data_IF_656508874951
#
_entry.id   IF_656508874951
#
_cell.length_a   1.000
_cell.length_b   1.000
_cell.length_c   1.000
_cell.angle_alpha   90.00
_cell.angle_beta   90.00
_cell.angle_gamma   90.00
#
_symmetry.space_group_name_H-M   'P 1'
#
loop_
_entity.id
_entity.type
_entity.pdbx_description
1 polymer ?
#
# COMPACT_ATOMS: atom_id res chain seq x y z
N UNK A 1 17.78 32.32 7.82
CA UNK A 1 16.72 31.77 8.08
C UNK A 1 16.80 30.24 8.31
N UNK A 2 15.67 29.61 8.87
CA UNK A 2 15.61 28.24 9.51
C UNK A 2 14.30 27.75 8.20
N UNK A 3 14.44 26.98 7.54
CA UNK A 3 13.71 26.26 6.99
C UNK A 3 13.35 24.71 7.13
N UNK A 4 12.13 25.08 8.01
CA UNK A 4 11.76 23.63 8.74
C UNK A 4 11.50 22.56 7.41
N UNK A 5 12.10 21.23 7.35
CA UNK A 5 11.67 19.89 6.98
C UNK A 5 10.27 19.25 6.98
N UNK A 6 9.84 19.60 5.66
CA UNK A 6 8.29 19.36 5.55
C UNK A 6 7.62 19.20 6.67
N UNK A 7 7.23 19.99 7.63
CA UNK A 7 6.42 20.34 8.90
C UNK A 7 4.88 19.92 8.45
N UNK A 8 4.31 19.10 8.77
CA UNK A 8 3.08 18.98 8.69
C UNK A 8 1.78 20.22 8.70
N UNK A 9 0.66 20.48 8.09
CA UNK A 9 -0.10 21.59 8.42
C UNK A 9 -0.84 20.81 9.42
N UNK A 10 -0.81 21.42 10.56
CA UNK A 10 -2.19 20.75 11.65
C UNK A 10 -2.61 22.41 11.82
N UNK A 11 -4.51 21.74 11.92
CA UNK A 11 -5.27 22.94 12.39
C UNK A 11 -5.73 22.50 13.75
N UNK A 12 -6.90 23.45 14.08
CA UNK A 12 -7.18 22.73 15.40
C UNK A 12 -8.62 22.32 14.94
N UNK A 13 -8.66 21.81 13.10
CA UNK A 13 -9.11 21.16 12.53
C UNK A 13 -9.56 19.59 12.98
N UNK A 14 -8.04 18.91 13.12
CA UNK A 14 -7.20 17.83 12.71
C UNK A 14 -7.11 17.80 14.48
N UNK A 15 -7.10 18.49 15.90
CA UNK A 15 -7.01 18.29 16.88
C UNK A 15 -8.33 18.11 17.61
N UNK A 16 -9.44 18.88 16.92
CA UNK A 16 -10.70 18.48 17.11
C UNK A 16 -11.31 16.90 16.94
N UNK A 17 -10.86 16.50 16.01
CA UNK A 17 -11.23 15.29 15.06
C UNK A 17 -10.07 14.46 16.03
N UNK A 18 -9.39 14.18 16.55
CA UNK A 18 -8.49 13.31 17.65
C UNK A 18 -9.25 13.68 18.91
N UNK A 19 -9.67 15.08 19.29
CA UNK A 19 -10.26 15.28 20.44
C UNK A 19 -11.57 14.52 21.05
N UNK A 20 -12.64 14.16 19.72
CA UNK A 20 -13.57 13.46 19.46
C UNK A 20 -13.33 11.70 19.39
N UNK A 21 -12.51 11.12 18.43
CA UNK A 21 -12.29 9.82 18.58
C UNK A 21 -11.83 9.62 19.95
N UNK A 22 -10.86 10.65 20.82
CA UNK A 22 -10.69 10.29 22.53
C UNK A 22 -12.00 10.19 23.60
N UNK A 23 -12.74 11.30 23.07
CA UNK A 23 -13.74 11.67 24.72
C UNK A 23 -14.90 9.86 23.88
N UNK A 24 -14.77 9.68 22.68
CA UNK A 24 -15.64 8.45 21.91
C UNK A 24 -15.05 7.06 22.99
N UNK A 25 -13.91 7.40 23.32
CA UNK A 25 -13.26 6.09 24.17
C UNK A 25 -12.99 4.81 23.11
N UNK A 26 -13.05 4.84 21.75
CA UNK A 26 -12.70 4.15 20.74
C UNK A 26 -11.59 4.43 19.92
N UNK A 27 -10.52 3.94 20.44
CA UNK A 27 -9.07 4.56 19.98
C UNK A 27 -8.14 3.73 19.16
N UNK A 28 -9.17 2.48 19.12
CA UNK A 28 -8.05 1.33 18.34
C UNK A 28 -8.69 1.18 16.98
N UNK A 29 -8.58 0.61 16.04
CA UNK A 29 -9.57 0.03 14.58
C UNK A 29 -10.53 -0.16 14.65
N UNK A 30 -11.55 0.76 14.22
CA UNK A 30 -12.45 1.31 14.39
C UNK A 30 -13.32 2.08 13.78
N UNK A 31 -14.69 2.45 13.32
CA UNK A 31 -15.24 3.77 12.42
C UNK A 31 -15.00 4.27 11.81
N UNK A 32 -13.86 5.15 12.25
CA UNK A 32 -12.64 6.22 11.62
C UNK A 32 -11.72 5.49 10.81
N UNK A 33 -11.06 4.42 11.26
CA UNK A 33 -10.23 3.86 10.21
C UNK A 33 -11.23 3.38 8.91
N UNK A 34 -12.45 2.73 9.19
CA UNK A 34 -12.95 2.00 8.11
C UNK A 34 -13.88 3.21 7.24
N UNK A 35 -14.23 4.36 7.69
CA UNK A 35 -14.74 5.40 7.01
C UNK A 35 -12.91 6.01 6.24
N UNK A 36 -11.97 6.19 6.80
CA UNK A 36 -10.60 6.45 5.74
C UNK A 36 -9.98 5.60 5.27
N UNK A 37 -10.38 3.94 4.92
CA UNK A 37 -10.22 3.17 3.89
C UNK A 37 -11.14 3.39 2.91
N UNK A 38 -12.83 3.34 3.17
CA UNK A 38 -13.76 4.23 1.82
C UNK A 38 -13.56 5.20 0.99
N UNK A 39 -12.78 6.57 1.65
CA UNK A 39 -12.54 7.60 1.31
C UNK A 39 -11.28 7.13 0.26
N UNK A 40 -10.17 6.56 0.81
CA UNK A 40 -9.47 6.37 0.10
C UNK A 40 -8.77 5.68 -0.97
N UNK A 41 -9.95 4.61 -0.92
CA UNK A 41 -10.38 3.91 -1.95
C UNK A 41 -11.03 4.97 -3.20
N UNK A 42 -12.33 5.58 -2.84
CA UNK A 42 -12.69 6.80 -3.54
C UNK A 42 -11.99 7.84 -4.24
N UNK A 43 -11.01 8.03 -3.55
CA UNK A 43 -10.26 9.25 -4.44
C UNK A 43 -9.19 8.45 -5.08
N UNK A 44 -8.80 7.04 -4.91
CA UNK A 44 -7.57 6.54 -5.67
C UNK A 44 -8.41 5.68 -6.80
N UNK A 45 -9.99 6.51 -6.80
CA UNK A 45 -10.43 5.02 -8.18
C UNK A 45 -10.46 3.65 -7.94
N UNK A 46 -9.65 3.01 -7.05
CA UNK A 46 -10.05 1.83 -6.37
C UNK A 46 -11.55 0.94 -5.85
N UNK A 47 -11.69 -0.17 -5.85
CA UNK A 47 -12.93 -0.71 -5.43
C UNK A 47 -12.85 -0.54 -3.56
N UNK A 48 -11.75 -0.45 -3.26
CA UNK A 48 -11.33 -1.55 -2.20
C UNK A 48 -9.91 -0.85 -1.39
N UNK A 49 -9.69 -0.33 -0.11
CA UNK A 49 -8.23 -0.46 0.16
C UNK A 49 -8.92 -1.04 2.24
N UNK A 50 -7.19 -0.66 2.27
CA UNK A 50 -7.00 -1.39 3.60
C UNK A 50 -5.86 0.28 4.37
N UNK A 51 -6.35 0.16 5.61
CA UNK A 51 -5.13 1.10 6.29
C UNK A 51 -4.47 0.51 7.65
N UNK A 52 -2.65 0.99 7.50
CA UNK A 52 -2.18 -0.03 8.03
C UNK A 52 -1.11 0.97 8.65
N UNK A 53 -0.55 0.48 9.91
CA UNK A 53 0.57 1.68 10.60
C UNK A 53 1.30 2.01 9.79
N UNK A 54 1.67 1.70 8.45
CA UNK A 54 3.05 2.30 7.56
C UNK A 54 2.91 1.49 6.06
N UNK A 55 3.35 2.34 5.13
CA UNK A 55 3.78 1.93 3.78
C UNK A 55 4.51 0.38 3.83
N UNK A 56 5.84 0.30 4.45
CA UNK A 56 6.35 -0.51 4.70
C UNK A 56 5.38 -2.22 5.14
N UNK A 57 4.73 -1.61 5.99
CA UNK A 57 3.35 -2.74 6.65
C UNK A 57 2.43 -3.37 5.15
N UNK A 58 2.54 -1.91 4.27
CA UNK A 58 1.23 -2.49 3.32
C UNK A 58 2.27 -3.55 2.26
N UNK A 59 2.85 -2.92 1.58
CA UNK A 59 4.16 -3.44 0.95
C UNK A 59 4.33 -4.88 1.28
N UNK A 60 4.77 -5.12 2.73
CA UNK A 60 4.32 -6.54 3.01
C UNK A 60 3.91 -7.42 3.44
N UNK A 61 3.03 -7.12 3.81
CA UNK A 61 1.70 -7.56 3.36
C UNK A 61 0.70 -8.28 2.35
N UNK A 62 1.35 -7.33 1.33
CA UNK A 62 0.79 -7.57 0.11
C UNK A 62 1.68 -8.71 -0.61
N UNK A 63 2.97 -8.89 -0.49
CA UNK A 63 3.63 -9.87 -0.50
C UNK A 63 3.99 -10.86 0.41
N UNK A 64 3.42 -11.00 1.04
CA UNK A 64 2.80 -12.33 1.89
C UNK A 64 1.43 -12.82 2.07
N UNK A 65 -0.12 -11.90 1.55
CA UNK A 65 -1.33 -12.32 0.65
C UNK A 65 -0.89 -12.96 -0.63
N UNK A 66 0.28 -12.58 -1.48
CA UNK A 66 0.93 -13.60 -2.47
C UNK A 66 1.56 -14.84 -2.73
N UNK A 67 1.57 -14.98 -0.97
CA UNK A 67 2.71 -16.38 -0.37
C UNK A 67 3.73 -16.00 -1.12
N UNK A 68 4.56 -14.66 -1.56
CA UNK A 68 5.37 -14.63 -1.80
C UNK A 68 6.70 -15.05 -0.94
N UNK A 69 8.01 -15.68 -0.84
CA UNK A 69 8.47 -15.90 0.19
C UNK A 69 10.12 -16.92 -0.33
N UNK A 70 10.71 -17.19 0.40
CA UNK A 70 11.95 -18.10 0.14
C UNK A 70 11.73 -19.16 -1.30
N UNK A 71 12.60 -18.74 -2.17
CA UNK A 71 12.77 -19.42 -3.61
C UNK A 71 11.88 -18.68 -4.28
N UNK A 72 11.68 -17.18 -4.18
CA UNK A 72 10.89 -16.47 -4.75
C UNK A 72 12.04 -14.91 -5.30
N UNK A 73 11.85 -14.29 -6.62
CA UNK A 73 12.61 -13.11 -6.92
C UNK A 73 11.90 -12.10 -6.58
N UNK A 74 12.31 -11.32 -6.14
CA UNK A 74 11.41 -10.26 -6.15
C UNK A 74 12.21 -8.73 -7.00
N UNK A 75 11.95 -7.72 -8.06
CA UNK A 75 12.89 -7.22 -8.32
C UNK A 75 12.23 -5.45 -8.17
N UNK A 76 13.20 -4.85 -7.91
CA UNK A 76 13.38 -3.41 -6.98
C UNK A 76 14.28 -2.85 -7.20
N UNK A 77 14.05 -1.50 -7.80
CA UNK A 77 14.90 -0.31 -7.95
C UNK A 77 16.24 0.42 -6.74
N UNK A 78 17.56 0.11 -7.43
CA UNK A 78 18.42 0.18 -6.65
C UNK A 78 18.45 1.80 -5.73
N UNK A 79 17.85 2.59 -6.41
CA UNK A 79 17.48 3.83 -5.99
C UNK A 79 16.08 4.44 -5.43
N UNK A 80 16.14 3.99 -3.91
CA UNK A 80 14.85 3.73 -3.26
C UNK A 80 14.93 3.87 -2.12
N UNK A 81 14.41 4.41 -0.87
CA UNK A 81 14.16 3.87 0.55
C UNK A 81 14.39 2.62 0.64
N UNK A 82 15.26 2.01 1.93
CA UNK A 82 15.01 0.76 2.20
C UNK A 82 14.09 -0.22 2.16
N UNK A 83 12.83 0.39 2.80
CA UNK A 83 11.65 -0.03 2.91
C UNK A 83 11.19 -0.80 1.78
N UNK A 84 11.39 -0.36 0.04
CA UNK A 84 10.95 -1.52 -0.95
C UNK A 84 11.69 -2.47 -0.79
N UNK A 85 13.18 -2.46 -0.57
CA UNK A 85 13.75 -3.92 -0.12
C UNK A 85 13.20 -4.64 0.65
N UNK A 86 13.70 -3.78 1.99
CA UNK A 86 13.28 -4.39 3.54
C UNK A 86 12.09 -5.26 3.25
N UNK A 87 11.10 -5.59 2.57
CA UNK A 87 10.30 -6.08 2.37
C UNK A 87 10.03 -7.46 2.25
N UNK A 88 11.16 -7.32 0.87
CA UNK A 88 11.47 -8.43 0.48
C UNK A 88 12.41 -9.87 0.91
N UNK A 89 13.07 -8.59 1.82
CA UNK A 89 14.32 -9.32 3.34
C UNK A 89 13.17 -10.08 4.33
N UNK A 90 11.98 -9.62 4.67
CA UNK A 90 10.98 -9.61 5.58
C UNK A 90 10.41 -10.90 5.80
N UNK A 91 9.57 -11.21 3.69
CA UNK A 91 9.33 -12.48 3.47
C UNK A 91 10.10 -13.50 3.01
N UNK A 92 11.24 -13.49 3.57
CA UNK A 92 12.59 -14.47 2.83
C UNK A 92 12.59 -14.29 1.42
N UNK A 93 12.24 -13.59 0.70
CA UNK A 93 12.71 -13.75 -0.97
C UNK A 93 13.66 -13.35 -1.12
N UNK A 94 14.24 -13.45 -2.31
CA UNK A 94 15.77 -13.16 -2.74
C UNK A 94 15.31 -11.56 -3.80
N UNK A 95 16.04 -11.17 -2.97
CA UNK A 95 15.89 -9.15 -3.31
C UNK A 95 16.38 -9.15 -4.77
N UNK A 96 16.45 -8.41 -6.03
CA UNK A 96 16.86 -8.55 -7.27
C UNK A 96 16.92 -7.29 -7.37
N UNK A 97 18.04 -5.93 -7.33
CA UNK A 97 18.36 -4.98 -7.14
C UNK A 97 18.44 -4.60 -9.17
N UNK A 98 17.88 -3.67 -9.50
CA UNK A 98 18.23 -2.93 -10.84
C UNK A 98 18.55 -1.60 -10.78
N UNK A 99 19.41 -0.92 -11.42
CA UNK A 99 19.67 0.44 -11.66
C UNK A 99 18.39 1.10 -12.16
N UNK A 100 17.99 2.78 -12.06
CA UNK A 100 17.65 3.39 -12.65
C UNK A 100 18.27 3.65 -14.23
N UNK A 101 17.07 4.49 -15.62
CA UNK A 101 17.20 4.57 -16.41
C UNK A 101 17.86 6.03 -16.18
N UNK A 102 18.76 6.19 -17.34
CA UNK A 102 20.17 7.32 -16.88
C UNK A 102 19.48 8.96 -16.88
N UNK A 103 19.45 9.58 -16.06
CA UNK A 103 18.99 11.37 -16.31
C UNK A 103 17.27 11.12 -15.67
N UNK A 104 16.82 10.41 -15.30
CA UNK A 104 16.27 9.75 -14.33
C UNK A 104 15.88 9.37 -13.02
N UNK A 105 15.16 8.67 -12.76
CA UNK A 105 14.81 8.35 -11.17
C UNK A 105 14.18 6.74 -11.03
N UNK A 106 13.97 6.73 -12.75
CA UNK A 106 12.94 5.66 -13.14
C UNK A 106 13.38 4.41 -13.05
N UNK A 107 12.75 3.20 -12.54
CA UNK A 107 13.73 1.91 -12.76
C UNK A 107 13.90 1.38 -14.61
N UNK A 108 14.51 0.88 -14.80
CA UNK A 108 15.62 0.99 -15.71
C UNK A 108 14.50 -0.55 -16.42
N UNK A 109 13.67 0.20 -17.35
CA UNK A 109 12.44 -1.10 -17.94
C UNK A 109 13.36 -2.46 -18.69
N UNK A 110 14.80 -1.80 -19.57
CA UNK A 110 15.29 -2.68 -20.16
C UNK A 110 16.47 -4.08 -19.46
N UNK A 111 16.90 -2.86 -18.12
CA UNK A 111 17.27 -4.32 -16.99
C UNK A 111 16.07 -4.85 -15.98
N UNK A 112 14.83 -4.65 -16.15
CA UNK A 112 13.61 -5.53 -15.54
C UNK A 112 13.41 -6.33 -16.44
N UNK A 113 13.32 -6.12 -17.66
CA UNK A 113 13.16 -6.66 -18.60
C UNK A 113 13.95 -8.13 -18.67
N UNK A 114 15.11 -7.76 -18.90
CA UNK A 114 16.37 -8.99 -19.08
C UNK A 114 16.33 -9.57 -17.43
N UNK A 115 16.09 -8.91 -16.61
CA UNK A 115 16.68 -9.54 -14.98
C UNK A 115 15.13 -10.77 -15.05
N UNK A 116 13.88 -10.47 -15.47
CA UNK A 116 12.87 -11.83 -15.10
C UNK A 116 13.43 -13.10 -15.37
N UNK A 117 12.80 -13.96 -14.97
CA UNK A 117 12.67 -15.36 -14.94
C UNK A 117 12.24 -15.95 -14.73
N UNK A 118 11.94 -17.70 -14.28
CA UNK A 118 10.89 -18.23 -13.40
C UNK A 118 10.52 -18.17 -12.36
N UNK A 119 11.42 -17.57 -11.36
CA UNK A 119 11.33 -17.34 -10.20
C UNK A 119 10.92 -16.04 -9.70
N UNK A 120 11.19 -14.89 -10.47
CA UNK A 120 10.37 -13.33 -10.39
C UNK A 120 9.14 -13.81 -10.59
N UNK A 121 8.04 -13.39 -9.15
CA UNK A 121 7.15 -13.03 -8.50
C UNK A 121 6.43 -11.83 -8.43
N UNK A 122 7.39 -10.68 -8.28
CA UNK A 122 6.99 -9.26 -8.07
C UNK A 122 7.94 -8.43 -8.65
N UNK A 123 7.49 -7.12 -8.73
CA UNK A 123 8.35 -6.22 -9.16
C UNK A 123 8.04 -4.91 -8.10
N UNK A 124 8.95 -4.16 -7.86
CA UNK A 124 8.37 -3.26 -6.81
C UNK A 124 8.62 -1.95 -7.46
N UNK A 125 8.48 -1.04 -8.24
CA UNK A 125 8.06 0.38 -9.27
C UNK A 125 8.15 1.19 -8.26
N UNK A 126 8.94 2.55 -7.70
CA UNK A 126 8.91 3.67 -6.90
C UNK A 126 8.46 4.86 -7.53
N UNK A 127 7.43 5.43 -7.15
CA UNK A 127 7.10 6.94 -7.24
C UNK A 127 8.16 7.80 -7.03
N UNK A 128 8.75 7.75 -7.21
CA UNK A 128 9.72 8.76 -6.20
C UNK A 128 9.31 10.30 -6.48
N UNK A 129 9.65 10.80 -5.63
CA UNK A 129 9.18 12.49 -5.13
C UNK A 129 7.49 12.69 -5.66
N UNK A 130 6.27 11.51 -5.88
CA UNK A 130 4.92 11.56 -6.59
C UNK A 130 5.22 11.54 -8.02
N UNK A 131 6.44 11.37 -8.63
CA UNK A 131 6.40 11.15 -10.19
C UNK A 131 6.37 9.70 -10.31
N UNK A 132 5.06 9.24 -11.13
CA UNK A 132 5.35 8.04 -11.53
C UNK A 132 5.96 7.37 -12.02
N UNK A 133 5.97 5.85 -12.35
CA UNK A 133 7.04 5.31 -13.48
C UNK A 133 5.98 5.05 -14.60
N UNK A 134 6.31 4.59 -15.89
CA UNK A 134 5.58 4.10 -16.89
C UNK A 134 5.27 2.99 -16.37
N UNK A 135 4.17 2.66 -16.02
CA UNK A 135 3.45 1.46 -15.36
C UNK A 135 2.86 0.82 -16.89
N UNK A 136 2.37 1.21 -18.16
CA UNK A 136 1.80 0.83 -18.93
C UNK A 136 3.61 -0.21 -19.62
N UNK A 137 4.36 0.21 -19.68
CA UNK A 137 5.89 0.03 -20.10
C UNK A 137 6.04 -1.18 -19.06
N UNK A 138 5.77 -1.04 -17.94
CA UNK A 138 5.99 -2.47 -17.12
C UNK A 138 4.88 -3.63 -17.39
N UNK A 139 3.90 -3.04 -17.21
CA UNK A 139 3.06 -3.96 -17.66
C UNK A 139 3.00 -4.63 -19.10
N UNK A 140 3.39 -3.84 -19.81
CA UNK A 140 3.72 -4.55 -21.63
C UNK A 140 5.18 -5.21 -21.31
N UNK A 141 6.36 -5.32 -20.55
CA UNK A 141 6.90 -6.11 -20.01
C UNK A 141 6.58 -7.59 -19.40
N UNK A 142 5.80 -7.66 -18.34
CA UNK A 142 5.52 -8.05 -17.44
C UNK A 142 4.33 -9.32 -18.54
N UNK A 143 3.86 -8.81 -19.18
CA UNK A 143 3.11 -9.60 -20.19
C UNK A 143 3.85 -10.51 -21.56
N UNK A 144 4.94 -9.59 -22.06
CA UNK A 144 5.98 -10.00 -22.72
C UNK A 144 6.90 -11.49 -21.95
N UNK A 145 6.76 -11.46 -20.60
CA UNK A 145 7.33 -12.42 -19.88
C UNK A 145 6.59 -13.28 -19.19
N UNK A 146 5.20 -13.64 -19.44
CA UNK A 146 4.16 -14.21 -19.22
C UNK A 146 4.52 -15.75 -18.95
N UNK A 147 4.76 -16.19 -20.40
CA UNK A 147 5.16 -17.96 -20.42
C UNK A 147 6.67 -18.00 -19.25
N UNK A 148 7.53 -17.22 -18.81
CA UNK A 148 8.44 -17.27 -17.36
C UNK A 148 7.63 -17.74 -16.05
N UNK A 149 6.22 -16.99 -15.95
CA UNK A 149 5.73 -16.95 -14.70
C UNK A 149 5.08 -18.25 -14.27
N UNK A 150 5.64 -18.83 -13.19
CA UNK A 150 5.46 -19.50 -12.47
C UNK A 150 4.78 -19.64 -11.30
N UNK A 151 3.14 -19.19 -10.93
CA UNK A 151 2.17 -19.42 -9.91
C UNK A 151 2.81 -20.12 -8.75
N UNK A 152 3.23 -19.93 -7.73
CA UNK A 152 3.22 -20.79 -6.41
C UNK A 152 1.90 -20.80 -5.06
N UNK A 153 1.03 -19.98 -5.70
CA UNK A 153 0.02 -19.83 -4.88
C UNK A 153 -1.20 -19.43 -5.39
N UNK A 154 -2.28 -19.83 -4.68
CA UNK A 154 -3.60 -19.27 -5.33
C UNK A 154 -4.05 -17.81 -5.63
N UNK A 155 -3.55 -16.99 -5.28
CA UNK A 155 -3.79 -15.64 -5.99
C UNK A 155 -2.61 -15.18 -6.61
N UNK A 156 -1.87 -15.86 -6.80
CA UNK A 156 -0.44 -15.73 -7.92
C UNK A 156 -1.45 -16.22 -9.29
N UNK A 157 -2.05 -17.42 -9.02
CA UNK A 157 -2.84 -17.90 -10.22
C UNK A 157 -4.06 -17.12 -10.78
N UNK A 158 -4.73 -16.90 -9.87
CA UNK A 158 -5.55 -15.85 -9.93
C UNK A 158 -5.05 -14.79 -10.88
N UNK A 159 -3.73 -13.98 -10.47
CA UNK A 159 -3.40 -12.87 -10.86
C UNK A 159 -2.93 -13.26 -12.33
N UNK A 160 -2.35 -13.94 -12.44
CA UNK A 160 -1.67 -14.66 -14.01
C UNK A 160 -0.77 -14.22 -14.23
N UNK A 161 -0.11 -13.57 -13.79
CA UNK A 161 1.64 -12.50 -14.44
C UNK A 161 2.07 -12.08 -12.51
N UNK A 162 3.14 -11.82 -13.49
CA UNK A 162 4.24 -10.80 -12.26
C UNK A 162 3.59 -9.91 -11.54
N UNK A 163 3.13 -10.09 -10.04
CA UNK A 163 2.81 -8.99 -9.65
C UNK A 163 3.65 -7.73 -9.47
N UNK A 164 3.33 -6.54 -10.01
CA UNK A 164 3.11 -5.11 -10.31
C UNK A 164 2.65 -4.64 -8.76
N UNK A 165 3.65 -4.63 -7.86
CA UNK A 165 3.28 -4.14 -6.17
C UNK A 165 3.93 -2.23 -6.20
N UNK A 166 2.72 -1.39 -6.34
CA UNK A 166 3.75 0.25 -6.39
C UNK A 166 3.88 0.53 -5.10
N UNK A 167 5.31 0.84 -4.78
CA UNK A 167 6.06 1.73 -3.54
C UNK A 167 5.79 3.03 -4.06
N UNK A 168 4.67 3.63 -3.93
CA UNK A 168 3.80 4.89 -4.13
C UNK A 168 3.89 6.10 -2.72
N UNK A 169 4.67 5.98 -1.84
CA UNK A 169 4.84 6.45 -0.81
C UNK A 169 4.85 7.98 -1.04
N UNK A 170 5.54 8.26 -2.31
CA UNK A 170 5.17 10.16 -2.35
C UNK A 170 3.90 9.87 -2.97
N UNK A 171 3.71 9.30 -3.70
CA UNK A 171 2.05 9.61 -5.17
C UNK A 171 0.89 9.29 -4.73
N UNK A 172 0.60 9.58 -3.33
CA UNK A 172 -1.09 9.53 -3.05
C UNK A 172 -1.36 10.95 -3.32
N UNK A 173 -2.34 11.05 -4.32
CA UNK A 173 -3.05 11.83 -5.37
C UNK A 173 -2.68 12.44 -6.37
N UNK A 174 -1.29 11.47 -6.89
CA UNK A 174 -0.58 11.71 -8.20
C UNK A 174 -0.94 11.51 -9.24
N UNK A 175 -1.30 11.70 -10.29
CA UNK A 175 -2.03 11.24 -11.28
C UNK A 175 -1.26 11.07 -13.27
N UNK A 176 -1.17 10.36 -13.71
CA UNK A 176 -0.51 10.50 -15.34
C UNK A 176 -1.12 9.12 -16.13
N UNK A 177 -1.89 10.18 -17.14
CA UNK A 177 -2.06 9.73 -18.49
C UNK A 177 -3.78 9.66 -17.93
N UNK A 178 -4.04 10.23 -16.72
CA UNK A 178 -5.54 10.81 -16.63
C UNK A 178 -5.77 9.46 -16.10
N UNK A 179 -5.06 8.51 -15.17
CA UNK A 179 -5.52 7.59 -14.23
C UNK A 179 -5.09 8.25 -12.68
N UNK A 180 -5.50 8.17 -11.66
CA UNK A 180 -4.16 7.69 -10.39
C UNK A 180 -3.57 6.49 -10.39
N UNK A 181 -2.83 7.23 -9.42
CA UNK A 181 -1.45 6.33 -8.81
C UNK A 181 -2.32 4.53 -8.61
N UNK A 182 -3.64 4.67 -7.26
CA UNK A 182 -3.58 3.18 -7.36
C UNK A 182 -4.43 2.96 -8.40
N UNK A 183 -4.72 3.42 -9.64
CA UNK A 183 -5.28 2.66 -10.94
C UNK A 183 -4.22 1.86 -11.59
N UNK A 184 -2.98 2.10 -11.20
CA UNK A 184 -2.11 1.73 -12.24
C UNK A 184 -1.28 0.32 -12.43
N UNK A 185 -0.75 0.05 -10.40
CA UNK A 185 -0.60 -1.49 -10.58
C UNK A 185 -1.62 -2.33 -10.35
N UNK A 186 -1.10 -3.25 -9.80
CA UNK A 186 -2.33 -4.34 -9.42
C UNK A 186 -2.40 -3.98 -7.40
N UNK A 187 -0.93 -3.56 -7.15
CA UNK A 187 -1.66 -2.82 -5.86
C UNK A 187 -0.72 -1.70 -5.60
N UNK A 188 -0.95 -1.07 -5.21
CA UNK A 188 -0.30 0.31 -4.90
C UNK A 188 -0.18 0.97 -3.48
N UNK A 189 1.01 0.87 -2.73
CA UNK A 189 1.04 0.85 -1.22
C UNK A 189 1.68 2.75 -1.14
N UNK A 190 0.59 3.23 -0.07
CA UNK A 190 1.01 5.01 0.04
C UNK A 190 1.47 5.19 1.40
N UNK A 191 2.26 5.85 1.69
CA UNK A 191 2.52 6.66 2.60
C UNK A 191 1.98 7.70 3.31
N UNK A 192 1.54 7.15 5.07
CA UNK A 192 0.92 8.51 5.57
C UNK A 192 1.44 9.08 6.82
N UNK A 193 3.20 8.72 6.65
CA UNK A 193 3.84 9.32 7.48
C UNK A 193 4.08 10.86 7.33
N UNK A 194 4.16 11.69 8.74
CA UNK A 194 4.67 12.93 8.93
C UNK A 194 5.28 13.56 7.96
N UNK A 195 5.74 13.60 7.49
CA UNK A 195 6.31 14.13 6.15
C UNK A 195 6.22 14.19 4.76
N UNK A 196 5.03 13.29 4.47
CA UNK A 196 4.47 12.86 3.41
C UNK A 196 3.69 14.07 2.71
N UNK A 197 2.68 13.91 1.49
CA UNK A 197 1.66 15.35 1.18
C UNK A 197 0.41 15.14 1.93
N UNK A 198 0.17 13.90 2.40
CA UNK A 198 -0.76 13.50 2.76
C UNK A 198 -0.75 12.38 4.76
N UNK A 199 -1.18 12.74 5.36
CA UNK A 199 -0.16 12.26 6.67
C UNK A 199 -1.58 11.94 7.88
N UNK A 200 -1.25 10.53 8.58
CA UNK A 200 -1.61 10.26 9.52
C UNK A 200 -0.74 10.23 10.94
N UNK A 201 0.29 11.20 10.74
CA UNK A 201 1.76 11.17 11.68
C UNK A 201 2.11 9.84 11.05
N UNK A 202 1.58 8.58 11.62
CA UNK A 202 2.17 7.67 11.16
C UNK A 202 1.28 6.80 10.58
N UNK A 203 1.14 6.05 9.10
CA UNK A 203 0.40 5.20 8.87
C UNK A 203 0.49 4.80 7.13
N UNK A 204 -0.42 3.95 6.89
CA UNK A 204 0.14 3.98 5.59
C UNK A 204 -1.51 3.53 5.00
N UNK A 205 -1.78 3.58 3.39
CA UNK A 205 -2.64 2.96 3.05
C UNK A 205 -2.64 2.00 1.03
N UNK A 206 -2.91 0.65 1.30
CA UNK A 206 -2.72 -0.28 0.57
C UNK A 206 -4.23 -0.30 -0.43
N UNK A 207 -4.30 -0.03 -1.38
CA UNK A 207 -5.17 0.01 -2.24
C UNK A 207 -4.97 -1.29 -3.90
N UNK A 208 -5.75 -1.80 -4.32
CA UNK A 208 -5.20 -2.48 -5.22
C UNK A 208 -6.92 -2.53 -6.81
N UNK A 209 -5.90 -3.16 -7.26
CA UNK A 209 -7.26 -3.24 -8.81
C UNK A 209 -7.79 -4.76 -8.75
N UNK A 210 -9.09 -5.18 -9.36
CA UNK A 210 -9.57 -6.71 -9.33
C UNK A 210 -8.90 -7.53 -9.86
N UNK A 211 -9.03 -8.51 -8.78
CA UNK A 211 -7.93 -9.92 -8.97
C UNK A 211 -8.78 -10.74 -9.96
N UNK A 212 -8.32 -10.90 -11.02
CA UNK A 212 -9.78 -12.27 -11.48
C UNK A 212 -10.09 -13.34 -10.53
N UNK A 213 -11.85 -13.30 -10.61
CA UNK A 213 -12.07 -14.40 -9.68
C UNK A 213 -11.42 -14.34 -8.00
N UNK A 214 -11.20 -13.40 -7.71
CA UNK A 214 -11.38 -13.10 -6.22
C UNK A 214 -12.01 -11.65 -5.77
N UNK A 215 -12.90 -11.77 -4.88
CA UNK A 215 -13.65 -11.11 -4.20
C UNK A 215 -12.74 -10.05 -3.59
N UNK A 216 -12.96 -8.92 -3.69
CA UNK A 216 -12.39 -7.58 -2.43
C UNK A 216 -12.54 -7.77 -1.54
N UNK A 217 -13.34 -8.18 -1.06
CA UNK A 217 -13.89 -8.12 0.46
C UNK A 217 -13.08 -9.69 1.27
N UNK A 218 -13.01 -10.83 0.37
CA UNK A 218 -11.84 -11.53 0.35
C UNK A 218 -10.20 -10.97 0.45
N UNK A 219 -10.10 -10.18 -0.11
CA UNK A 219 -8.82 -10.06 -0.65
C UNK A 219 -8.80 -9.18 0.50
N UNK A 220 -9.31 -8.30 1.41
CA UNK A 220 -9.57 -7.45 2.61
C UNK A 220 -9.45 -8.44 3.63
N UNK A 221 -10.57 -8.90 3.75
CA UNK A 221 -10.65 -10.17 4.86
C UNK A 221 -9.02 -10.92 5.21
N UNK A 222 -8.55 -11.34 4.07
CA UNK A 222 -6.94 -12.02 4.72
C UNK A 222 -6.22 -10.92 5.04
N UNK A 223 -5.78 -9.74 4.71
CA UNK A 223 -5.12 -8.32 4.51
C UNK A 223 -5.59 -8.56 6.45
N UNK A 224 -6.64 -8.79 6.90
CA UNK A 224 -7.03 -8.38 8.31
C UNK A 224 -7.04 -9.32 8.92
N UNK A 225 -6.54 -10.27 8.46
CA UNK A 225 -6.35 -11.71 9.53
C UNK A 225 -4.50 -11.24 9.46
N UNK A 226 -4.10 -11.64 8.29
CA UNK A 226 -2.51 -10.99 8.46
C UNK A 226 -1.92 -10.00 9.78
N UNK A 227 -3.25 -9.12 9.79
CA UNK A 227 -2.26 -7.93 10.25
C UNK A 227 -2.78 -7.88 11.58
N UNK A 228 -4.02 -8.88 11.84
CA UNK A 228 -4.35 -8.51 13.67
C UNK A 228 -4.19 -10.37 14.05
N UNK A 229 -3.14 -10.71 14.40
CA UNK A 229 -2.55 -11.70 14.93
C UNK A 229 -3.75 -12.80 14.11
N UNK A 230 -4.09 -12.95 13.45
CA UNK A 230 -5.11 -13.71 12.58
C UNK A 230 -6.39 -14.25 13.18
N UNK A 231 -6.56 -13.31 13.68
CA UNK A 231 -7.74 -12.87 14.74
C UNK A 231 -9.17 -13.46 13.43
N UNK A 232 -10.37 -13.59 13.29
CA UNK A 232 -11.41 -13.84 12.51
C UNK A 232 -12.09 -12.66 12.66
N UNK A 233 -12.00 -12.32 13.44
CA UNK A 233 -13.38 -10.96 13.75
C UNK A 233 -12.09 -9.81 14.55
N UNK A 234 -12.59 -8.40 13.99
CA UNK A 234 -11.58 -7.62 14.14
C UNK A 234 -12.39 -6.65 15.56
N UNK A 235 -12.08 -5.83 15.87
CA UNK A 235 -12.72 -5.08 17.32
C UNK A 235 -14.25 -4.79 17.65
N UNK A 236 -14.58 -4.18 16.03
CA UNK A 236 -15.91 -3.69 16.01
C UNK A 236 -16.78 -5.02 15.69
N UNK A 237 -16.38 -5.76 15.04
CA UNK A 237 -16.86 -7.16 14.83
C UNK A 237 -17.77 -7.64 16.20
N UNK A 238 -16.77 -7.28 17.35
CA UNK A 238 -16.30 -8.36 18.35
C UNK A 238 -17.94 -7.62 19.38
N UNK A 239 -18.08 -6.36 18.84
CA UNK A 239 -19.28 -5.28 19.79
C UNK A 239 -20.77 -5.75 19.64
N UNK A 240 -20.76 -6.86 18.58
CA UNK A 240 -22.41 -7.24 18.40
C UNK A 240 -22.19 -8.59 19.53
N UNK A 241 -23.61 -8.78 20.40
CA UNK A 241 -24.62 -9.64 21.25
C UNK A 241 -23.80 -10.70 20.81
N UNK A 242 -23.22 -11.37 21.73
CA UNK A 242 -22.11 -12.81 21.43
C UNK A 242 -21.25 -12.83 20.34
N UNK A 243 -20.46 -12.26 20.10
CA UNK A 243 -19.80 -11.90 18.91
C UNK A 243 -18.84 -11.98 19.73
N UNK A 244 -18.08 -12.81 21.05
CA UNK A 244 -16.89 -12.32 21.82
C UNK A 244 -15.96 -13.72 21.44
N UNK A 245 -16.30 -14.19 20.90
CA UNK A 245 -15.55 -15.95 20.56
C UNK A 245 -15.00 -15.49 18.83
N UNK A 246 -13.96 -16.11 18.94
CA UNK A 246 -13.39 -15.78 17.34
C UNK A 246 -12.18 -17.12 17.75
N UNK A 247 -11.53 -17.23 16.12
CA UNK A 247 -10.56 -18.06 16.26
C UNK A 247 -9.53 -17.76 15.73
N UNK A 248 -8.35 -18.10 16.34
CA UNK A 248 -6.99 -17.47 15.17
C UNK A 248 -6.28 -18.46 14.09
N UNK A 249 -6.31 -18.00 13.32
CA UNK A 249 -6.01 -18.38 12.45
C UNK A 249 -4.35 -19.05 12.02
N UNK A 250 -3.78 -18.06 12.08
CA UNK A 250 -2.16 -18.16 12.39
C UNK A 250 -1.53 -17.53 13.09
N UNK A 251 -0.18 -17.30 13.38
CA UNK A 251 1.04 -16.27 13.95
C UNK A 251 1.10 -15.29 13.25
N UNK A 252 0.46 -14.60 12.66
CA UNK A 252 0.40 -13.17 12.12
C UNK A 252 0.64 -12.29 12.61
N UNK A 253 0.75 -10.91 12.05
CA UNK A 253 1.30 -9.90 12.51
C UNK A 253 0.19 -8.77 13.40
N UNK A 254 0.77 -7.91 13.89
CA UNK A 254 0.46 -6.55 14.63
C UNK A 254 0.72 -5.09 14.00
N UNK A 255 -0.26 -5.07 12.85
CA UNK A 255 0.18 -3.77 12.25
C UNK A 255 -0.77 -3.21 11.33
N UNK A 256 -1.99 -3.33 12.30
CA UNK A 256 -3.52 -2.02 11.60
C UNK A 256 -3.04 -0.30 12.21
N UNK A 257 -3.61 0.20 11.51
CA UNK A 257 -3.87 1.78 11.84
C UNK A 257 -5.46 1.92 12.77
N UNK A 258 -5.28 2.85 14.19
CA UNK A 258 -6.24 3.33 14.99
C UNK A 258 -6.89 4.09 14.35
N UNK A 259 -8.23 4.53 15.24
CA UNK A 259 -8.90 5.49 14.62
C UNK A 259 -8.45 6.91 15.14
N UNK A 260 -7.33 7.05 16.12
CA UNK A 260 -6.73 8.42 16.46
C UNK A 260 -6.55 8.87 15.28
N UNK A 261 -5.14 7.73 14.45
CA UNK A 261 -4.09 7.99 13.23
C UNK A 261 -5.33 8.42 11.93
N UNK A 262 -6.51 7.52 11.79
CA UNK A 262 -7.40 7.59 10.79
C UNK A 262 -8.39 8.98 10.90
N UNK A 263 -8.48 9.79 12.20
CA UNK A 263 -9.42 11.04 12.41
C UNK A 263 -8.10 12.12 11.57
N UNK A 264 -6.87 12.13 11.86
CA UNK A 264 -6.30 12.96 11.54
C UNK A 264 -6.01 12.86 9.97
N UNK A 265 -5.87 11.67 9.34
CA UNK A 265 -5.98 11.42 7.62
C UNK A 265 -7.54 12.02 7.15
N UNK A 266 -8.67 11.84 8.02
CA UNK A 266 -9.97 12.05 7.40
C UNK A 266 -10.09 13.76 7.60
N UNK A 267 -9.35 14.17 8.55
CA UNK A 267 -9.66 15.72 8.34
C UNK A 267 -8.93 16.47 7.20
N UNK A 268 -8.12 15.78 6.85
CA UNK A 268 -7.04 16.21 5.90
C UNK A 268 -7.31 15.81 4.52
N UNK A 269 -8.06 14.85 4.44
CA UNK A 269 -8.04 13.80 2.98
C UNK A 269 -8.78 14.92 1.74
N UNK A 270 -9.96 15.87 2.45
CA UNK A 270 -10.63 16.65 1.74
C UNK A 270 -9.50 17.53 1.64
N UNK A 271 -8.71 17.91 1.65
CA UNK A 271 -7.18 19.38 1.28
C UNK A 271 -6.67 18.46 0.03
N UNK A 272 -6.72 17.13 -0.08
CA UNK A 272 -6.12 16.22 -1.61
C UNK A 272 -6.98 16.34 -2.65
N UNK A 273 -8.45 16.61 -2.41
CA UNK A 273 -9.09 17.03 -3.81
C UNK A 273 -8.70 18.01 -4.40
N UNK A 274 -8.93 17.56 -5.84
CA UNK A 274 -7.86 18.61 -7.01
C UNK A 274 -8.25 20.05 -7.05
N UNK A 275 -8.97 20.67 -6.21
CA UNK A 275 -8.71 21.93 -6.01
C UNK A 275 -7.92 22.97 -5.08
N UNK A 276 -7.20 21.90 -5.03
CA UNK A 276 -5.74 22.41 -4.27
C UNK A 276 -4.75 21.73 -4.37
N UNK A 277 -4.34 21.93 -5.95
CA UNK A 277 -2.93 21.78 -6.75
C UNK A 277 -1.64 22.91 -5.92
N UNK A 278 -1.07 22.03 -4.75
CA UNK A 278 -0.04 22.53 -4.21
C UNK A 278 1.16 22.58 -5.61
N UNK A 279 1.21 22.88 -6.01
CA UNK A 279 2.40 22.71 -7.22
C UNK A 279 3.69 23.00 -6.36
N UNK A 280 4.20 21.86 -6.08
CA UNK A 280 5.74 21.85 -5.71
C UNK A 280 6.53 22.21 -6.74
N UNK A 281 6.63 23.77 -7.05
CA UNK A 281 8.09 24.13 -7.88
C UNK A 281 9.01 23.46 -7.69
#
# INVERSE_FOLDING_TARGET
MNIPFSPPDITEEEIEAVAEVMRSGWITTGPKTKELERKMAEFTHTNRGVCLNSATSCMEMALRLFEIGPGDEVIVPAYTYTASASVVCHVGATLRLVDVEKGTFHIDYAAVESMINENTKAIIPVDLGGVMVDYDRIRAIVESKKSLFRPSSKMQEALGHILILADSAHGYGASQNGKMSGECADFTSFSFHAVKNFTTAEGGGLVWRPVPGVDDEEIYHNLMLLTLHGQSKDALAKTKLGAWEYDIKGPYYKCNMTDILAAVGLSLIHISEPTRRVVIS
#
